data_IF_333524391127
#
_entry.id   IF_333524391127
#
_cell.length_a   1.000
_cell.length_b   1.000
_cell.length_c   1.000
_cell.angle_alpha   90.00
_cell.angle_beta   90.00
_cell.angle_gamma   90.00
#
_symmetry.space_group_name_H-M   'P 1'
#
loop_
_entity.id
_entity.type
_entity.pdbx_description
1 polymer ?
#
# COMPACT_ATOMS: atom_id res chain seq x y z
N UNK A 1 18.30 4.90 19.34
CA UNK A 1 18.73 4.27 19.96
C UNK A 1 19.00 4.80 20.89
N UNK A 2 20.18 5.28 21.50
CA UNK A 2 20.81 6.21 22.52
C UNK A 2 19.13 6.77 23.48
N UNK A 3 18.59 7.04 23.41
CA UNK A 3 17.57 7.66 23.92
C UNK A 3 16.51 6.36 24.97
N UNK A 4 16.40 5.54 24.31
CA UNK A 4 15.46 4.16 24.76
C UNK A 4 16.54 3.34 25.66
N UNK A 5 17.74 3.22 25.72
CA UNK A 5 18.48 2.32 25.82
C UNK A 5 18.28 2.87 27.56
N UNK A 6 17.41 1.33 28.68
CA UNK A 6 17.51 1.66 30.13
C UNK A 6 18.54 2.06 30.27
N UNK A 7 19.75 1.10 30.43
CA UNK A 7 20.87 0.99 31.09
C UNK A 7 22.15 0.60 30.21
N UNK A 8 23.29 0.93 30.35
CA UNK A 8 24.38 0.61 29.86
C UNK A 8 25.42 0.51 31.13
N UNK A 9 26.76 0.11 30.86
CA UNK A 9 27.58 -0.49 31.91
C UNK A 9 28.87 -0.37 30.88
N UNK A 10 29.50 0.79 31.28
CA UNK A 10 31.20 1.41 30.81
C UNK A 10 32.00 1.44 31.10
N UNK A 11 33.42 1.15 31.54
CA UNK A 11 34.47 1.06 33.02
C UNK A 11 33.99 0.32 33.80
N UNK A 12 33.52 -0.44 33.73
CA UNK A 12 32.73 -0.78 35.62
C UNK A 12 31.73 -0.10 36.16
N UNK A 13 30.70 1.21 35.45
CA UNK A 13 30.28 1.64 36.04
C UNK A 13 28.61 1.19 35.13
N UNK A 14 27.45 1.34 35.88
CA UNK A 14 26.30 1.08 35.04
C UNK A 14 25.36 2.59 35.18
N UNK A 15 25.49 3.20 34.27
CA UNK A 15 24.46 3.93 34.22
C UNK A 15 22.95 3.77 33.48
N UNK A 16 21.97 4.46 34.56
CA UNK A 16 20.53 4.00 34.27
C UNK A 16 20.08 5.44 33.58
N UNK A 17 19.26 4.99 33.08
CA UNK A 17 18.42 5.81 31.82
C UNK A 17 17.36 6.70 33.34
N UNK A 18 17.10 7.59 33.41
CA UNK A 18 16.02 8.62 34.15
C UNK A 18 14.87 8.93 33.59
N UNK A 19 14.80 8.82 32.63
CA UNK A 19 13.21 8.73 31.94
C UNK A 19 12.18 6.82 32.58
N UNK A 20 11.69 7.32 33.31
CA UNK A 20 10.97 6.05 33.74
C UNK A 20 9.52 5.44 33.13
N UNK A 21 9.35 6.45 32.16
CA UNK A 21 8.34 5.58 31.26
C UNK A 21 9.34 4.69 30.34
N UNK A 22 10.29 4.46 30.03
CA UNK A 22 11.16 2.76 29.61
C UNK A 22 10.70 1.80 30.18
N UNK A 23 10.40 1.66 31.64
CA UNK A 23 9.79 0.77 32.25
C UNK A 23 8.34 0.78 32.70
N UNK A 24 7.58 1.76 32.71
CA UNK A 24 6.20 2.08 32.69
C UNK A 24 5.32 2.16 31.91
N UNK A 25 5.74 2.95 31.05
CA UNK A 25 4.80 2.46 30.02
C UNK A 25 5.18 1.22 28.78
N UNK A 26 4.23 0.54 28.18
CA UNK A 26 4.99 0.35 26.86
C UNK A 26 4.46 0.69 26.09
N UNK A 27 5.34 0.17 25.16
CA UNK A 27 5.46 1.75 24.02
C UNK A 27 6.66 3.06 24.07
N UNK A 28 7.18 3.37 25.21
CA UNK A 28 8.33 3.82 25.39
C UNK A 28 9.48 3.81 24.69
N UNK A 29 9.73 4.78 23.97
CA UNK A 29 11.35 4.82 23.04
C UNK A 29 11.88 6.20 23.69
N UNK A 30 11.43 7.12 24.55
CA UNK A 30 12.50 8.12 25.03
C UNK A 30 11.56 9.30 25.64
N UNK A 31 12.10 10.75 25.65
CA UNK A 31 13.14 10.83 25.11
C UNK A 31 13.91 11.86 26.44
N UNK A 32 13.95 12.68 27.02
CA UNK A 32 14.22 13.70 27.38
C UNK A 32 13.95 14.14 28.78
N UNK A 33 14.34 14.10 30.27
CA UNK A 33 14.42 14.58 31.02
C UNK A 33 14.81 16.08 31.43
N UNK A 34 14.43 16.59 32.31
CA UNK A 34 14.76 18.08 32.56
C UNK A 34 14.13 18.11 33.78
N UNK A 35 14.86 19.35 34.74
CA UNK A 35 14.92 20.04 36.53
C UNK A 35 15.31 20.59 36.69
N UNK A 36 15.22 21.75 36.93
CA UNK A 36 15.82 23.35 37.59
C UNK A 36 14.79 23.72 38.36
N UNK A 37 15.64 24.66 39.95
CA UNK A 37 14.77 24.89 40.97
C UNK A 37 13.19 26.02 39.83
N UNK A 38 14.07 26.50 38.42
CA UNK A 38 13.03 27.87 38.09
C UNK A 38 12.14 27.05 37.15
N UNK A 39 12.74 25.76 36.84
CA UNK A 39 11.78 25.85 35.59
C UNK A 39 10.80 24.03 36.14
N UNK A 40 11.11 23.93 37.33
CA UNK A 40 10.34 22.79 37.72
C UNK A 40 10.88 21.60 36.49
N UNK A 41 9.82 20.47 36.79
CA UNK A 41 9.92 19.09 35.94
C UNK A 41 9.87 19.00 34.68
N UNK A 42 10.33 18.84 34.05
CA UNK A 42 9.98 19.57 32.51
C UNK A 42 10.29 17.75 31.88
N UNK A 43 9.75 17.13 30.89
CA UNK A 43 9.64 15.78 29.89
C UNK A 43 9.23 16.41 28.67
N UNK A 44 9.83 15.36 27.77
CA UNK A 44 9.86 14.90 26.67
C UNK A 44 9.39 13.49 26.32
N UNK A 45 8.39 13.10 26.45
CA UNK A 45 8.39 11.72 25.76
C UNK A 45 8.27 11.54 24.26
N UNK A 46 8.06 10.12 24.01
CA UNK A 46 7.60 9.13 22.48
C UNK A 46 7.58 8.08 23.12
N UNK A 47 5.95 7.85 22.79
CA UNK A 47 5.70 6.31 22.41
C UNK A 47 5.35 5.67 21.36
N UNK A 48 5.32 4.49 21.17
CA UNK A 48 5.37 4.20 19.51
C UNK A 48 4.27 2.71 19.83
N UNK A 49 3.27 2.50 19.09
CA UNK A 49 2.23 1.92 19.26
C UNK A 49 1.61 1.16 17.76
N UNK A 50 1.66 0.20 17.03
CA UNK A 50 1.30 -0.33 15.29
C UNK A 50 1.60 0.69 14.82
N UNK A 51 2.63 0.82 14.66
CA UNK A 51 3.87 1.81 14.11
C UNK A 51 3.23 3.43 14.05
N UNK A 52 2.63 3.60 14.85
CA UNK A 52 1.95 5.03 15.02
C UNK A 52 2.91 5.67 16.55
N UNK A 53 3.79 6.86 16.26
CA UNK A 53 4.34 7.80 16.87
C UNK A 53 3.51 8.73 17.59
N UNK A 54 3.41 9.00 18.90
CA UNK A 54 2.65 9.71 19.77
C UNK A 54 3.90 10.64 20.43
N UNK A 55 4.60 11.42 20.04
CA UNK A 55 5.03 13.05 21.27
C UNK A 55 4.52 13.45 22.28
N UNK A 56 4.91 13.63 23.40
CA UNK A 56 4.21 14.34 24.41
C UNK A 56 5.38 15.10 25.25
N UNK A 57 4.58 16.49 25.49
CA UNK A 57 5.94 17.35 26.43
C UNK A 57 5.05 17.98 27.45
N UNK A 58 5.46 17.89 28.93
CA UNK A 58 5.31 18.81 29.91
C UNK A 58 6.09 19.40 30.36
N UNK A 59 6.09 20.96 31.22
CA UNK A 59 6.49 22.01 31.56
C UNK A 59 6.39 22.16 32.69
N UNK A 60 6.86 22.25 33.87
CA UNK A 60 6.82 22.48 34.98
C UNK A 60 5.64 21.40 35.78
N UNK A 61 5.87 20.27 35.10
CA UNK A 61 4.36 19.20 35.72
C UNK A 61 5.22 18.08 36.68
N UNK A 62 5.06 18.67 37.99
CA UNK A 62 5.21 17.56 39.45
C UNK A 62 4.69 16.44 38.86
N UNK A 63 3.75 15.78 38.20
CA UNK A 63 3.15 14.50 38.20
C UNK A 63 3.66 13.57 36.94
N UNK A 64 4.72 14.62 35.97
CA UNK A 64 4.73 13.71 34.68
C UNK A 64 4.78 13.04 33.71
N UNK A 65 5.29 11.98 34.81
CA UNK A 65 5.43 10.18 34.27
C UNK A 65 3.90 10.11 33.86
N UNK A 66 2.78 10.28 34.96
CA UNK A 66 1.12 10.40 34.96
C UNK A 66 0.51 11.29 33.97
N UNK A 67 0.91 11.72 33.88
CA UNK A 67 0.67 12.73 32.81
C UNK A 67 0.97 12.43 31.27
N UNK A 68 2.41 12.05 30.99
CA UNK A 68 2.62 11.84 29.69
C UNK A 68 1.72 10.22 29.50
N UNK A 69 1.99 9.24 30.37
CA UNK A 69 0.78 8.06 30.25
C UNK A 69 -0.58 8.44 30.18
N UNK A 70 -1.35 9.16 30.62
CA UNK A 70 -2.53 9.79 30.26
C UNK A 70 -2.66 10.25 28.70
N UNK A 71 -1.79 11.13 28.51
CA UNK A 71 -1.60 11.98 27.09
C UNK A 71 -1.57 10.68 25.82
N UNK A 72 -1.00 9.66 26.15
CA UNK A 72 -0.47 8.63 25.27
C UNK A 72 -1.56 8.11 25.33
N UNK A 73 -2.60 7.90 26.35
CA UNK A 73 -3.46 6.22 26.63
C UNK A 73 -4.57 7.43 25.38
N UNK A 74 -4.43 8.84 25.77
CA UNK A 74 -5.56 9.39 25.20
C UNK A 74 -5.81 9.68 23.78
N UNK A 75 -4.50 9.84 23.38
CA UNK A 75 -4.10 9.75 21.85
C UNK A 75 -3.87 8.58 21.06
N UNK A 76 -3.54 7.94 21.50
CA UNK A 76 -4.01 5.85 20.69
C UNK A 76 -5.29 5.56 20.66
N UNK A 77 -6.07 5.90 21.89
CA UNK A 77 -7.49 5.59 22.00
C UNK A 77 -8.56 6.89 20.81
N UNK A 78 -8.16 7.85 20.87
CA UNK A 78 -9.06 8.85 19.77
C UNK A 78 -8.26 8.42 18.31
N UNK A 79 -7.44 8.46 18.20
CA UNK A 79 -6.39 8.15 17.12
C UNK A 79 -5.77 6.94 16.69
N UNK A 80 -6.90 5.53 16.19
CA UNK A 80 -6.33 4.45 16.35
C UNK A 80 -5.37 3.99 15.33
N UNK A 81 -4.34 3.39 15.13
CA UNK A 81 -3.53 3.19 14.07
C UNK A 81 -4.68 1.88 12.79
N UNK A 82 -5.20 2.87 12.21
CA UNK A 82 -5.82 1.60 11.30
C UNK A 82 -5.20 1.27 10.27
N UNK A 83 -5.18 -0.02 9.23
CA UNK A 83 -4.80 -0.69 8.80
C UNK A 83 -5.46 -0.59 7.45
N UNK A 84 -4.97 0.65 6.44
CA UNK A 84 -5.96 0.61 5.25
C UNK A 84 -5.76 -0.20 4.16
N UNK A 85 -4.37 -0.56 3.76
CA UNK A 85 -4.04 -1.35 2.86
C UNK A 85 -2.90 -2.50 3.65
N UNK A 86 -3.11 -3.62 3.30
CA UNK A 86 -2.59 -5.06 3.60
C UNK A 86 -1.47 -5.24 2.75
N UNK A 87 0.23 -5.40 2.76
CA UNK A 87 0.66 -6.22 1.73
C UNK A 87 0.25 -8.03 0.90
N UNK A 88 0.64 -7.73 0.02
CA UNK A 88 0.20 -9.15 -0.86
C UNK A 88 -1.21 -9.31 -0.76
N UNK A 89 -2.30 -8.36 -0.38
CA UNK A 89 -3.61 -8.93 -0.87
C UNK A 89 -4.22 -8.52 -2.32
N UNK A 90 -4.82 -9.27 -2.98
CA UNK A 90 -5.20 -8.87 -4.11
C UNK A 90 -6.47 -7.71 -4.40
N UNK A 91 -5.97 -6.88 -5.36
CA UNK A 91 -6.89 -5.68 -5.35
C UNK A 91 -8.05 -6.06 -6.23
N UNK A 92 -7.37 -6.41 -7.58
CA UNK A 92 -7.86 -6.43 -9.13
C UNK A 92 -7.51 -7.23 -9.88
N UNK A 93 -7.67 -7.92 -11.09
CA UNK A 93 -6.94 -8.61 -11.66
C UNK A 93 -6.99 -7.38 -13.53
N UNK A 94 -6.15 -7.41 -13.70
CA UNK A 94 -5.85 -6.71 -15.28
C UNK A 94 -5.75 -7.45 -16.38
N UNK A 95 -6.50 -7.20 -17.46
CA UNK A 95 -6.57 -7.55 -19.05
C UNK A 95 -4.85 -7.48 -18.92
N UNK A 96 -4.53 -8.93 -20.00
CA UNK A 96 -3.35 -8.72 -20.57
C UNK A 96 -3.20 -9.09 -21.65
N UNK A 97 -2.82 -8.05 -22.83
CA UNK A 97 -2.27 -9.13 -24.17
C UNK A 97 -1.02 -9.36 -24.46
N UNK A 98 -0.88 -10.01 -25.86
CA UNK A 98 0.56 -10.64 -25.85
C UNK A 98 0.78 -12.11 -25.20
N UNK A 99 -0.52 -12.75 -24.60
CA UNK A 99 -0.02 -13.54 -24.23
C UNK A 99 -1.36 -14.73 -24.08
N UNK A 100 -1.10 -16.25 -23.77
CA UNK A 100 -2.12 -17.42 -23.54
C UNK A 100 -2.96 -16.66 -22.26
N UNK A 101 -2.34 -15.93 -20.98
CA UNK A 101 -3.07 -15.80 -19.99
C UNK A 101 -3.96 -14.70 -20.49
N UNK A 102 -5.21 -14.79 -20.23
CA UNK A 102 -5.90 -13.36 -20.42
C UNK A 102 -6.12 -12.41 -19.27
N UNK A 103 -5.37 -12.66 -18.47
CA UNK A 103 -5.39 -11.94 -16.85
C UNK A 103 -4.52 -11.48 -15.96
N UNK A 104 -4.33 -10.96 -15.62
CA UNK A 104 -2.61 -10.68 -14.29
C UNK A 104 -3.25 -10.06 -13.19
N UNK A 105 -3.14 -10.61 -12.10
CA UNK A 105 -3.47 -10.19 -10.08
C UNK A 105 -2.92 -9.02 -10.34
N UNK A 106 -2.81 -8.13 -9.58
CA UNK A 106 -2.39 -7.01 -9.03
C UNK A 106 -2.66 -6.94 -7.68
N UNK A 107 -1.78 -6.90 -6.49
CA UNK A 107 -1.27 -7.00 -5.35
C UNK A 107 -0.77 -5.67 -4.83
N UNK A 108 -1.43 -5.06 -3.46
CA UNK A 108 -0.82 -4.32 -2.34
C UNK A 108 1.11 -4.63 -2.58
N UNK A 109 1.64 -3.80 -2.77
CA UNK A 109 2.91 -3.82 -2.19
C UNK A 109 3.45 -3.80 -0.79
N UNK A 110 2.77 -3.44 0.13
CA UNK A 110 3.31 -2.98 1.12
C UNK A 110 2.16 -2.20 2.35
N UNK A 111 1.97 -2.47 3.30
CA UNK A 111 1.08 -1.89 4.78
C UNK A 111 1.17 -0.80 4.26
N UNK A 112 -0.20 -0.49 4.57
CA UNK A 112 -0.77 1.13 4.59
C UNK A 112 -1.79 1.74 5.70
N UNK A 113 -1.08 2.17 6.54
CA UNK A 113 -1.46 2.57 8.22
C UNK A 113 -1.66 3.91 8.15
N UNK A 114 -2.74 4.18 9.34
CA UNK A 114 -2.96 5.87 9.90
C UNK A 114 -4.01 5.61 10.65
N UNK A 115 -3.29 6.74 11.18
CA UNK A 115 -4.02 6.87 13.02
C UNK A 115 -5.64 8.04 12.18
N UNK A 116 -6.87 6.91 12.56
CA UNK A 116 -7.86 7.40 12.05
C UNK A 116 -8.53 8.02 13.09
N UNK A 117 -9.06 9.21 13.59
CA UNK A 117 -10.29 9.70 14.31
C UNK A 117 -11.78 8.78 13.78
N UNK A 118 -12.35 8.60 15.12
CA UNK A 118 -13.95 8.26 14.65
C UNK A 118 -14.79 8.74 13.65
N UNK A 119 -15.07 10.44 13.21
CA UNK A 119 -15.30 11.20 12.39
C UNK A 119 -14.84 11.24 11.20
N UNK A 120 -13.35 10.88 10.89
CA UNK A 120 -12.79 10.71 10.02
C UNK A 120 -13.41 10.48 8.32
N UNK A 121 -13.38 10.47 7.34
CA UNK A 121 -13.76 9.51 6.66
C UNK A 121 -12.43 9.12 5.54
N UNK A 122 -12.11 8.03 5.68
CA UNK A 122 -11.36 7.73 4.15
C UNK A 122 -11.98 7.04 3.26
N UNK A 123 -11.09 7.97 2.07
CA UNK A 123 -11.51 7.61 0.63
C UNK A 123 -9.69 6.88 -0.13
N UNK A 124 -9.90 6.25 -1.11
CA UNK A 124 -9.12 5.48 -1.44
C UNK A 124 -9.50 6.00 -3.55
N UNK A 125 -8.07 6.18 -4.11
CA UNK A 125 -8.25 6.49 -5.39
C UNK A 125 -6.80 5.38 -5.83
N UNK A 126 -7.86 4.46 -6.74
CA UNK A 126 -6.73 3.48 -7.65
C UNK A 126 -6.16 4.09 -9.09
N UNK A 127 -5.28 4.06 -9.30
CA UNK A 127 -4.36 4.57 -10.71
C UNK A 127 -3.64 3.10 -10.83
N UNK A 128 -4.23 2.54 -12.24
CA UNK A 128 -3.83 1.87 -13.13
C UNK A 128 -4.52 1.68 -14.15
N UNK A 129 -3.64 0.90 -15.51
CA UNK A 129 -3.83 0.66 -16.89
C UNK A 129 -5.25 0.01 -16.97
N UNK A 130 -6.36 0.26 -18.23
CA UNK A 130 -7.03 -0.57 -18.29
C UNK A 130 -6.98 -2.44 -18.69
N UNK A 131 -5.75 -2.01 -19.57
CA UNK A 131 -5.38 -3.07 -19.96
C UNK A 131 -3.81 -3.08 -20.36
N UNK A 132 -2.80 -4.04 -19.97
CA UNK A 132 -1.09 -3.96 -19.92
C UNK A 132 -0.83 -5.20 -20.81
N UNK A 133 0.96 -5.19 -21.90
CA UNK A 133 1.04 -6.02 -22.55
C UNK A 133 2.12 -6.60 -21.89
N UNK A 134 2.02 -8.00 -22.11
CA UNK A 134 3.31 -9.08 -21.77
C UNK A 134 4.57 -9.02 -22.27
N UNK A 135 5.57 -9.10 -21.71
CA UNK A 135 6.14 -9.99 -20.74
C UNK A 135 5.42 -8.88 -19.37
N UNK A 136 4.94 -9.48 -18.60
CA UNK A 136 5.06 -8.65 -17.03
C UNK A 136 6.15 -9.22 -16.03
N UNK A 137 6.59 -8.93 -15.12
CA UNK A 137 7.09 -9.58 -14.03
C UNK A 137 6.62 -9.17 -12.72
N UNK A 138 6.33 -10.52 -12.24
CA UNK A 138 6.21 -10.54 -10.71
C UNK A 138 6.78 -9.51 -10.12
N UNK A 139 6.10 -8.55 -8.62
CA UNK A 139 7.06 -7.36 -8.29
C UNK A 139 7.04 -5.82 -8.80
N UNK A 140 6.71 -6.13 -10.53
CA UNK A 140 6.62 -4.86 -11.45
C UNK A 140 5.72 -3.67 -11.05
N UNK A 141 5.91 -2.70 -11.15
CA UNK A 141 4.64 -1.78 -10.81
C UNK A 141 3.76 -1.75 -11.91
N UNK A 142 2.72 -2.48 -11.33
CA UNK A 142 1.46 -2.08 -12.04
C UNK A 142 0.42 -0.50 -12.07
N UNK A 143 0.90 0.07 -11.39
CA UNK A 143 -0.20 1.63 -10.65
C UNK A 143 0.10 1.56 -9.28
N UNK A 144 -1.04 2.81 -8.64
CA UNK A 144 -0.50 3.02 -7.62
C UNK A 144 -2.33 3.11 -7.05
N UNK A 145 -2.06 2.54 -5.53
CA UNK A 145 -3.01 2.96 -4.47
C UNK A 145 -3.05 3.96 -3.24
N UNK A 146 -3.96 5.51 -3.33
CA UNK A 146 -3.41 6.30 -2.94
C UNK A 146 -4.79 6.81 -1.80
N UNK A 147 -4.56 7.01 -0.58
CA UNK A 147 -5.52 6.77 0.01
C UNK A 147 -5.83 8.99 0.97
N UNK A 148 -6.87 8.75 0.98
CA UNK A 148 -7.09 10.43 1.63
C UNK A 148 -8.73 10.92 2.52
N UNK A 149 -7.61 11.14 3.60
CA UNK A 149 -8.66 12.24 4.72
C UNK A 149 -8.98 13.32 4.46
N UNK A 150 -10.41 14.15 3.96
CA UNK A 150 -10.89 15.45 3.93
C UNK A 150 -10.01 15.73 2.71
N UNK A 151 -9.64 15.19 1.60
CA UNK A 151 -9.25 15.32 0.44
C UNK A 151 -7.85 15.47 0.30
N UNK A 152 -7.66 15.42 1.43
CA UNK A 152 -6.06 15.59 1.80
C UNK A 152 -5.26 13.96 1.88
N UNK A 153 -4.00 13.70 1.02
CA UNK A 153 -3.36 12.59 0.82
C UNK A 153 -2.34 12.30 2.43
N UNK A 154 -3.09 11.08 2.93
CA UNK A 154 -2.52 10.36 3.95
C UNK A 154 -1.65 9.06 4.03
N UNK A 155 -1.75 8.50 2.61
CA UNK A 155 -1.20 7.57 2.51
C UNK A 155 -1.04 7.03 1.38
N UNK A 156 0.02 6.32 0.63
CA UNK A 156 -0.09 5.46 -0.64
C UNK A 156 1.03 4.29 -0.33
N UNK A 157 0.51 3.64 -1.76
CA UNK A 157 1.61 2.44 -1.83
C UNK A 157 1.56 2.05 -3.28
N UNK A 158 2.52 1.28 -3.83
CA UNK A 158 2.24 1.00 -5.38
C UNK A 158 1.31 -0.43 -5.18
N UNK A 159 1.02 -0.51 -6.65
CA UNK A 159 -0.07 -2.20 -7.22
C UNK A 159 1.53 -2.65 -7.80
N UNK A 160 1.59 -3.77 -7.30
CA UNK A 160 2.66 -4.96 -8.05
C UNK A 160 1.74 -5.61 -8.77
N UNK A 161 2.47 -6.69 -9.95
CA UNK A 161 1.83 -8.00 -10.34
C UNK A 161 2.18 -9.18 -9.52
N UNK A 162 1.02 -9.69 -9.03
CA UNK A 162 1.05 -10.88 -8.42
C UNK A 162 1.98 -12.01 -9.07
N UNK A 163 2.50 -12.27 -9.90
CA UNK A 163 3.43 -13.32 -10.72
C UNK A 163 3.42 -12.84 -12.16
N UNK A 164 4.75 -13.54 -12.65
CA UNK A 164 5.15 -13.13 -13.88
C UNK A 164 4.41 -13.47 -15.26
N UNK A 165 4.03 -13.02 -15.92
CA UNK A 165 3.63 -13.45 -17.29
C UNK A 165 4.33 -13.62 -18.42
N UNK A 166 4.83 -14.55 -19.18
CA UNK A 166 5.57 -14.19 -20.40
C UNK A 166 4.74 -13.99 -21.57
N UNK A 167 5.31 -13.07 -22.69
CA UNK A 167 5.01 -13.05 -24.06
C UNK A 167 4.73 -14.25 -24.30
N UNK A 168 3.75 -14.73 -24.79
CA UNK A 168 3.67 -15.49 -26.07
C UNK A 168 4.03 -15.71 -27.48
N UNK A 169 4.71 -16.08 -28.25
CA UNK A 169 5.16 -16.03 -29.57
C UNK A 169 3.43 -15.76 -30.43
N UNK A 170 3.14 -14.84 -31.11
CA UNK A 170 1.46 -15.06 -31.80
C UNK A 170 1.44 -16.47 -32.15
N UNK A 171 -0.07 -16.28 -31.51
CA UNK A 171 -0.54 -17.98 -32.47
C UNK A 171 -0.21 -18.03 -33.64
N UNK A 172 0.22 -18.91 -34.59
CA UNK A 172 0.77 -19.21 -35.98
C UNK A 172 -0.68 -19.01 -36.71
N UNK A 173 -0.87 -18.10 -37.49
CA UNK A 173 -1.70 -17.67 -38.20
C UNK A 173 -2.61 -18.63 -38.93
N UNK A 174 -3.95 -19.09 -38.26
CA UNK A 174 -4.88 -20.12 -38.22
C UNK A 174 -4.35 -20.28 -39.90
N UNK A 175 -4.37 -21.95 -40.17
CA UNK A 175 -4.39 -22.60 -41.32
C UNK A 175 -5.29 -21.66 -42.55
N UNK A 176 -6.23 -21.15 -42.53
CA UNK A 176 -6.94 -20.64 -42.92
C UNK A 176 -6.47 -19.06 -43.16
N UNK A 177 -5.93 -18.24 -42.13
CA UNK A 177 -5.35 -17.22 -42.44
C UNK A 177 -4.02 -17.39 -43.47
N UNK A 178 -3.75 -17.90 -43.23
CA UNK A 178 -2.20 -18.59 -43.89
C UNK A 178 -2.74 -18.70 -45.52
N UNK A 179 -3.18 -19.46 -45.78
CA UNK A 179 -3.89 -19.84 -47.71
C UNK A 179 -4.82 -18.46 -47.69
N UNK A 180 -5.37 -17.36 -46.56
CA UNK A 180 -6.27 -16.69 -47.36
C UNK A 180 -4.97 -15.27 -47.94
N UNK A 181 -4.04 -15.11 -46.84
CA UNK A 181 -2.31 -14.26 -46.75
C UNK A 181 -1.48 -15.09 -48.25
N UNK A 182 -2.08 -16.26 -48.61
CA UNK A 182 -1.11 -16.82 -49.71
C UNK A 182 -2.24 -16.20 -51.11
N UNK A 183 -3.48 -15.94 -50.75
CA UNK A 183 -4.19 -15.93 -52.23
C UNK A 183 -4.28 -14.96 -52.26
N UNK A 184 -3.59 -13.65 -51.69
CA UNK A 184 -4.05 -12.62 -51.58
C UNK A 184 -2.24 -11.73 -51.99
N UNK A 185 -1.67 -12.60 -51.37
CA UNK A 185 -0.36 -12.31 -51.63
C UNK A 185 0.69 -12.35 -53.12
N UNK A 186 0.64 -11.03 -53.78
CA UNK A 186 1.31 -11.04 -55.15
C UNK A 186 0.57 -11.28 -56.27
N UNK A 187 0.06 -10.00 -57.09
CA UNK A 187 -0.45 -10.52 -58.12
C UNK A 187 -1.49 -9.66 -58.77
N UNK A 188 -2.05 -8.75 -59.48
CA UNK A 188 -2.76 -8.21 -59.97
C UNK A 188 -4.44 -8.60 -59.65
N UNK A 189 -4.93 -6.95 -59.72
CA UNK A 189 -6.08 -6.68 -59.70
C UNK A 189 -7.52 -7.77 -60.81
N UNK A 190 -8.13 -8.10 -59.34
CA UNK A 190 -9.40 -8.62 -60.02
C UNK A 190 -10.38 -8.17 -58.67
N UNK A 191 -10.88 -7.03 -58.72
CA UNK A 191 -12.01 -6.46 -58.39
C UNK A 191 -13.45 -7.76 -58.21
N UNK A 192 -13.77 -8.87 -57.42
CA UNK A 192 -14.67 -9.30 -57.12
C UNK A 192 -15.45 -9.29 -56.29
N UNK A 193 -16.96 -8.62 -56.34
CA UNK A 193 -17.63 -8.55 -54.72
C UNK A 193 -18.03 -10.05 -55.02
N UNK A 194 -17.75 -10.35 -53.58
CA UNK A 194 -18.15 -11.85 -53.05
C UNK A 194 -18.93 -11.51 -51.84
N UNK A 195 -20.12 -10.99 -51.14
CA UNK A 195 -20.51 -11.03 -50.13
C UNK A 195 -20.92 -12.35 -49.52
N UNK A 196 -20.49 -12.96 -49.10
CA UNK A 196 -21.78 -13.95 -48.20
C UNK A 196 -22.39 -13.59 -47.49
N UNK A 197 -23.69 -13.59 -47.15
CA UNK A 197 -24.84 -13.68 -46.24
C UNK A 197 -24.62 -15.18 -45.38
N UNK A 198 -23.80 -14.85 -44.94
CA UNK A 198 -24.26 -15.75 -43.51
C UNK A 198 -23.29 -15.11 -42.04
N UNK A 199 -24.46 -14.32 -41.33
CA UNK A 199 -24.01 -13.88 -40.24
C UNK A 199 -25.43 -13.20 -39.85
N UNK A 200 -26.58 -14.34 -39.77
CA UNK A 200 -27.55 -13.57 -39.28
C UNK A 200 -28.31 -14.81 -39.01
N UNK A 201 -27.97 -15.76 -38.12
CA UNK A 201 -29.27 -16.43 -37.30
C UNK A 201 -28.29 -17.04 -35.43
N UNK A 202 -27.79 -16.20 -34.96
CA UNK A 202 -27.56 -16.39 -33.45
C UNK A 202 -27.35 -15.12 -32.87
N UNK A 203 -28.80 -14.57 -32.90
CA UNK A 203 -29.10 -13.45 -31.73
C UNK A 203 -31.15 -13.88 -31.78
N UNK A 204 -31.30 -14.48 -31.17
CA UNK A 204 -32.75 -14.50 -30.37
C UNK A 204 -32.51 -16.19 -29.59
N UNK A 205 -31.98 -16.18 -28.18
CA UNK A 205 -32.51 -16.86 -27.73
C UNK A 205 -32.91 -16.56 -25.83
N UNK A 206 -33.80 -15.56 -25.47
CA UNK A 206 -34.61 -15.16 -24.46
C UNK A 206 -34.26 -16.37 -23.31
N UNK A 207 -34.30 -16.04 -21.84
CA UNK A 207 -34.67 -16.34 -20.51
C UNK A 207 -35.38 -15.49 -19.71
N UNK A 208 -36.68 -16.38 -19.84
CA UNK A 208 -38.01 -16.19 -19.04
C UNK A 208 -36.77 -16.51 -17.40
#
# INVERSE_FOLDING_TARGET
>A
EIVSTKSVTMAGRTMTNHNKLLWRYEGCVGMKTGYTDAAGRTLVSCAERDGQRLIAVTLNAPNDWADHAAMFDYGFSQWPSILLASAGRDLRTLPIAGSLVRFVPVQVERDVRYPLAADERVTAKIDLPDEVEAPVKEGDIAGSLTYYVDGKEVGSTYLVYSHSVERNAAQPKSILERIFSFFLGEGGGMKAAFYPQILNSYSRRQWS
#
